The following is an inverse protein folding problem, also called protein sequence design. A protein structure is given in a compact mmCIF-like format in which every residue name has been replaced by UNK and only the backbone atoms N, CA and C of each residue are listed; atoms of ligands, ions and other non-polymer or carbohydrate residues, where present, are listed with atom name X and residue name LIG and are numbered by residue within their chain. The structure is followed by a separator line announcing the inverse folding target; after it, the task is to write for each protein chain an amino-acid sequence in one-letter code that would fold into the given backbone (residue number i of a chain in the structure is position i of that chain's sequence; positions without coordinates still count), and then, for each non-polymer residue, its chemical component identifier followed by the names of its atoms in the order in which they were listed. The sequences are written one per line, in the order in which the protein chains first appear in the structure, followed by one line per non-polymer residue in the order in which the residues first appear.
data_IF_300614198787
#
_entry.id   IF_300614198787
#
_cell.length_a   1.000
_cell.length_b   1.000
_cell.length_c   1.000
_cell.angle_alpha   90.00
_cell.angle_beta   90.00
_cell.angle_gamma   90.00
#
_symmetry.space_group_name_H-M   'P 1'
#
loop_
_entity.id
_entity.type
_entity.pdbx_description
1 polymer ?
#
# COMPACT_ATOMS: atom_id res chain seq x y z
N UNK A 1 -11.27 56.00 18.84
CA UNK A 1 -11.35 55.34 18.92
C UNK A 1 -11.20 54.28 17.57
N UNK A 2 -10.45 54.09 17.20
CA UNK A 2 -10.23 52.81 16.17
C UNK A 2 -10.44 51.33 16.35
N UNK A 3 -11.02 50.63 15.51
CA UNK A 3 -10.91 49.17 15.82
C UNK A 3 -10.11 48.78 15.07
N UNK A 4 -9.00 47.80 15.20
CA UNK A 4 -7.94 46.63 14.96
C UNK A 4 -8.56 45.94 13.71
N UNK A 5 -7.77 45.74 12.90
CA UNK A 5 -8.29 45.05 11.60
C UNK A 5 -7.07 44.03 11.74
N UNK A 6 -6.95 42.85 12.30
CA UNK A 6 -6.12 41.52 12.36
C UNK A 6 -6.87 41.03 10.96
N UNK A 7 -5.61 41.02 10.44
CA UNK A 7 -5.91 39.91 9.12
C UNK A 7 -6.08 38.71 8.99
N UNK A 8 -6.88 37.86 8.70
CA UNK A 8 -7.19 36.85 8.71
C UNK A 8 -6.31 35.62 8.15
N UNK A 9 -5.61 34.71 8.04
CA UNK A 9 -4.77 34.01 8.04
C UNK A 9 -5.70 33.30 6.89
N UNK A 10 -5.10 32.72 5.94
CA UNK A 10 -5.92 31.81 4.67
C UNK A 10 -6.03 30.58 5.58
N UNK A 11 -7.52 29.90 5.67
CA UNK A 11 -7.05 28.77 5.58
C UNK A 11 -6.42 27.70 4.05
N UNK A 12 -5.26 27.57 4.12
CA UNK A 12 -4.99 26.38 3.27
C UNK A 12 -6.01 25.11 2.61
N UNK A 13 -6.82 25.39 2.04
CA UNK A 13 -7.55 24.46 1.27
C UNK A 13 -6.83 23.17 1.23
N UNK A 14 -6.27 22.32 1.63
CA UNK A 14 -5.70 21.07 1.59
C UNK A 14 -6.95 20.53 0.25
N UNK A 15 -5.96 19.89 -0.83
CA UNK A 15 -6.60 19.87 -2.08
C UNK A 15 -7.59 18.69 -1.82
N UNK A 16 -8.59 18.35 -1.72
CA UNK A 16 -9.31 16.86 -2.32
C UNK A 16 -8.61 15.82 -2.49
N UNK A 17 -8.60 14.75 -1.21
CA UNK A 17 -7.60 13.61 -1.70
C UNK A 17 -8.47 13.02 -2.58
N UNK A 18 -8.21 12.17 -3.07
CA UNK A 18 -9.23 11.60 -4.44
C UNK A 18 -8.45 9.80 -4.67
N UNK A 19 -8.37 8.75 -4.08
CA UNK A 19 -7.74 7.77 -4.27
C UNK A 19 -8.20 7.23 -5.48
N UNK A 20 -9.65 7.53 -6.19
CA UNK A 20 -9.94 7.01 -7.44
C UNK A 20 -8.93 7.59 -8.32
N UNK A 21 -9.03 9.02 -8.30
CA UNK A 21 -8.24 10.25 -9.20
C UNK A 21 -6.66 9.65 -9.21
N UNK A 22 -6.24 9.36 -8.30
CA UNK A 22 -4.73 9.12 -7.90
C UNK A 22 -4.48 7.89 -8.73
N UNK A 23 -5.15 6.71 -8.63
CA UNK A 23 -5.03 5.15 -8.63
C UNK A 23 -5.38 5.30 -10.67
N UNK A 24 -6.46 6.21 -10.75
CA UNK A 24 -6.09 5.87 -12.15
C UNK A 24 -5.82 6.52 -13.26
N UNK A 25 -4.74 7.50 -12.77
CA UNK A 25 -3.69 8.30 -12.82
C UNK A 25 -2.33 7.58 -13.11
N UNK A 26 -2.13 6.76 -12.14
CA UNK A 26 -1.07 5.76 -12.06
C UNK A 26 -1.13 5.09 -12.99
N UNK A 27 -1.93 4.09 -12.67
CA UNK A 27 -2.51 3.54 -13.68
C UNK A 27 -2.08 2.67 -15.55
N UNK A 28 -2.95 4.48 -15.62
CA UNK A 28 -2.83 4.84 -17.05
C UNK A 28 -1.32 5.19 -17.16
N UNK A 29 -1.01 5.87 -16.36
CA UNK A 29 0.60 5.83 -16.64
C UNK A 29 2.14 4.72 -16.68
N UNK A 30 1.55 4.31 -15.46
CA UNK A 30 2.32 2.78 -15.96
C UNK A 30 1.97 1.89 -16.85
N UNK A 31 0.62 2.11 -17.46
CA UNK A 31 0.23 1.21 -18.72
C UNK A 31 0.73 1.38 -20.40
N UNK A 32 1.55 2.77 -20.06
CA UNK A 32 2.18 3.54 -21.08
C UNK A 32 3.58 3.17 -21.35
N UNK A 33 4.14 2.34 -20.36
CA UNK A 33 5.54 2.08 -20.06
C UNK A 33 5.47 0.41 -20.32
N UNK A 34 4.55 -0.23 -20.71
CA UNK A 34 4.04 -2.01 -20.59
C UNK A 34 3.74 -2.06 -22.13
N UNK A 35 3.68 -3.27 -22.31
CA UNK A 35 3.19 -3.64 -23.30
C UNK A 35 1.82 -5.06 -22.78
N UNK A 36 0.75 -4.78 -22.83
CA UNK A 36 -0.01 -6.35 -22.09
C UNK A 36 -0.31 -7.10 -23.44
N UNK A 37 -0.46 -8.06 -22.64
CA UNK A 37 -0.99 -8.64 -21.25
C UNK A 37 0.22 -8.80 -20.87
N UNK A 38 0.60 -8.42 -19.34
CA UNK A 38 1.77 -8.67 -18.75
C UNK A 38 1.49 -9.28 -17.63
N UNK A 39 2.67 -10.03 -16.98
CA UNK A 39 2.48 -10.76 -15.74
C UNK A 39 2.11 -9.42 -14.40
N UNK A 40 1.21 -10.66 -13.58
CA UNK A 40 0.93 -9.47 -12.23
C UNK A 40 2.22 -8.85 -11.28
N UNK A 41 3.11 -9.82 -11.18
CA UNK A 41 3.65 -9.47 -10.59
C UNK A 41 4.80 -8.36 -11.15
N UNK A 42 5.14 -8.00 -12.56
CA UNK A 42 5.70 -7.20 -13.22
C UNK A 42 4.93 -6.14 -13.37
N UNK A 43 3.21 -5.78 -13.36
CA UNK A 43 2.39 -5.00 -13.59
C UNK A 43 3.30 -4.25 -11.56
N UNK A 44 2.70 -4.79 -10.86
CA UNK A 44 3.11 -4.11 -9.75
C UNK A 44 5.03 -4.04 -9.14
N UNK A 45 5.59 -4.37 -10.34
CA UNK A 45 6.82 -3.70 -10.20
C UNK A 45 7.12 -2.26 -11.11
N UNK A 46 6.32 -2.32 -11.83
CA UNK A 46 6.12 -1.22 -12.98
C UNK A 46 4.96 -0.01 -12.18
N UNK A 47 4.45 -0.33 -11.44
CA UNK A 47 3.44 0.60 -10.86
C UNK A 47 4.64 1.45 -9.51
N UNK A 48 5.30 0.22 -9.02
CA UNK A 48 5.82 0.99 -8.09
C UNK A 48 7.28 2.14 -8.98
N UNK A 49 7.79 1.29 -10.04
CA UNK A 49 8.49 2.39 -10.96
C UNK A 49 7.72 3.71 -11.55
N UNK A 50 6.72 3.86 -11.52
CA UNK A 50 6.27 4.70 -11.92
C UNK A 50 5.91 5.69 -11.15
N UNK A 51 5.71 5.53 -9.76
CA UNK A 51 5.29 6.13 -8.59
C UNK A 51 6.41 6.82 -8.25
N UNK A 52 7.53 6.33 -8.34
CA UNK A 52 9.09 6.75 -7.89
C UNK A 52 9.60 8.51 -8.09
N UNK A 53 9.60 8.57 -9.10
CA UNK A 53 9.63 9.70 -10.03
C UNK A 53 8.66 11.10 -8.90
N UNK A 54 7.82 10.74 -8.43
CA UNK A 54 6.51 11.72 -7.86
C UNK A 54 6.93 11.40 -6.26
N UNK A 55 7.77 11.25 -5.96
CA UNK A 55 7.95 11.14 -4.48
C UNK A 55 9.67 11.71 -3.99
N UNK A 56 9.78 11.67 -2.86
CA UNK A 56 11.23 12.12 -2.68
C UNK A 56 12.12 11.05 -2.42
N UNK A 57 11.76 10.00 -2.66
CA UNK A 57 12.68 8.29 -2.66
C UNK A 57 11.86 7.54 -3.78
N UNK A 58 12.93 7.02 -3.70
CA UNK A 58 12.41 5.69 -4.52
C UNK A 58 11.34 4.55 -3.98
N UNK A 59 10.34 3.67 -4.93
CA UNK A 59 9.85 2.91 -4.01
C UNK A 59 10.14 1.68 -4.75
N UNK A 60 10.61 0.38 -3.73
CA UNK A 60 10.46 -0.78 -4.10
C UNK A 60 9.86 -1.96 -3.57
N UNK A 61 8.92 -2.56 -4.40
CA UNK A 61 8.39 -3.85 -4.47
C UNK A 61 9.21 -5.20 -4.06
N UNK A 62 8.97 -5.48 -2.86
CA UNK A 62 9.33 -7.31 -2.78
C UNK A 62 7.97 -8.02 -2.31
N UNK A 63 8.37 -9.12 -2.95
CA UNK A 63 7.31 -9.84 -2.25
C UNK A 63 7.87 -11.53 -1.21
N UNK A 64 7.48 -11.53 -0.01
CA UNK A 64 7.75 -12.19 0.79
C UNK A 64 7.07 -13.01 1.48
N UNK A 65 7.44 -14.54 1.77
CA UNK A 65 6.58 -14.83 2.50
C UNK A 65 6.41 -14.37 4.27
N UNK A 66 5.00 -14.55 4.35
CA UNK A 66 4.76 -14.39 5.63
C UNK A 66 4.39 -15.50 6.71
N UNK A 67 4.97 -15.35 7.95
CA UNK A 67 4.82 -16.82 8.62
C UNK A 67 3.23 -16.63 8.63
N UNK A 68 2.77 -18.35 8.56
CA UNK A 68 1.38 -18.59 9.08
C UNK A 68 0.65 -17.98 10.06
N UNK A 69 -0.28 -17.12 10.38
CA UNK A 69 -0.65 -16.86 11.39
C UNK A 69 -0.59 -15.35 11.67
N UNK A 70 0.13 -14.59 11.32
CA UNK A 70 0.13 -13.33 11.14
C UNK A 70 -0.82 -12.85 10.61
N UNK A 71 -1.88 -11.97 11.27
CA UNK A 71 -3.16 -11.12 10.55
C UNK A 71 -2.56 -10.12 9.47
N UNK A 72 -1.66 -10.09 8.81
CA UNK A 72 -0.89 -8.92 7.82
C UNK A 72 -0.40 -9.50 6.69
N UNK A 73 -0.92 -9.01 5.66
CA UNK A 73 -0.18 -9.71 4.53
C UNK A 73 0.56 -8.67 3.26
N UNK A 74 0.79 -7.71 3.74
CA UNK A 74 1.42 -6.15 3.20
C UNK A 74 2.08 -5.46 4.71
N UNK A 75 3.20 -4.85 3.68
CA UNK A 75 3.63 -3.42 5.26
C UNK A 75 4.45 -2.67 4.14
N UNK A 76 4.73 -1.76 4.69
CA UNK A 76 5.55 -0.59 3.69
C UNK A 76 6.51 0.19 4.97
N UNK A 77 7.53 0.20 4.81
CA UNK A 77 8.73 0.54 5.39
C UNK A 77 9.15 2.28 4.28
N UNK A 78 9.34 3.28 5.32
CA UNK A 78 9.99 4.31 5.12
C UNK A 78 10.93 4.78 5.13
N UNK A 79 12.18 3.75 4.71
CA UNK A 79 13.98 4.11 5.33
C UNK A 79 14.15 5.60 4.55
N UNK A 80 15.31 6.52 5.23
CA UNK A 80 15.85 7.58 4.58
C UNK A 80 15.99 7.34 2.42
N UNK A 81 16.40 6.57 2.55
CA UNK A 81 16.98 6.40 0.90
C UNK A 81 15.71 6.43 0.08
N UNK A 82 14.53 5.62 0.66
CA UNK A 82 13.93 4.28 -0.17
C UNK A 82 12.60 4.15 0.70
N UNK A 83 11.08 4.34 -0.38
CA UNK A 83 10.19 3.32 0.45
C UNK A 83 9.85 1.48 0.06
N UNK A 84 9.54 0.55 0.86
CA UNK A 84 9.63 -0.51 0.54
C UNK A 84 8.33 -0.71 0.62
N UNK A 85 7.86 -1.66 -0.42
CA UNK A 85 6.44 -2.04 -0.04
C UNK A 85 6.58 -3.82 -0.37
N UNK A 86 5.88 -4.63 0.93
CA UNK A 86 6.04 -5.89 0.93
C UNK A 86 5.05 -6.14 0.78
N UNK A 87 4.66 -7.46 -0.11
CA UNK A 87 3.58 -8.17 -0.31
C UNK A 87 3.49 -9.99 -0.40
N UNK A 88 2.71 -10.21 0.41
CA UNK A 88 2.69 -11.71 0.81
C UNK A 88 2.72 -12.16 -0.58
N UNK A 89 3.99 -13.23 -0.79
CA UNK A 89 4.34 -13.82 -2.29
C UNK A 89 3.41 -14.96 -2.67
N UNK A 90 2.96 -15.34 -1.57
CA UNK A 90 1.62 -16.81 -1.68
C UNK A 90 0.36 -16.44 -1.64
N UNK A 91 0.01 -14.91 -1.89
CA UNK A 91 -1.45 -14.55 -1.95
C UNK A 91 -1.78 -14.51 -3.51
N UNK A 92 -3.00 -14.96 -3.66
CA UNK A 92 -3.45 -15.11 -5.33
C UNK A 92 -2.87 -13.69 -5.75
N UNK A 93 -2.87 -13.77 -7.35
CA UNK A 93 -2.38 -12.52 -8.01
C UNK A 93 -2.96 -11.49 -7.71
N UNK A 94 -4.58 -11.30 -8.29
CA UNK A 94 -5.54 -10.38 -7.39
C UNK A 94 -5.41 -10.18 -6.34
N UNK A 95 -5.65 -10.59 -5.79
CA UNK A 95 -5.16 -10.26 -4.16
C UNK A 95 -3.92 -9.57 -3.98
N UNK A 96 -2.57 -9.84 -4.63
CA UNK A 96 -1.09 -8.72 -4.70
C UNK A 96 -1.38 -7.92 -4.81
N UNK A 97 -2.71 -7.29 -5.87
CA UNK A 97 -3.00 -6.05 -5.99
C UNK A 97 -3.89 -5.11 -5.37
N UNK A 98 -4.33 -6.10 -4.27
CA UNK A 98 -5.30 -5.28 -3.19
C UNK A 98 -4.38 -4.62 -2.56
N UNK A 99 -3.02 -5.66 -1.79
CA UNK A 99 -2.05 -5.35 -0.64
C UNK A 99 -1.50 -4.43 -1.14
N UNK A 100 -0.55 -4.68 -2.76
CA UNK A 100 0.32 -3.76 -3.35
C UNK A 100 -0.29 -1.92 -3.45
N UNK A 101 -1.79 -1.97 -3.91
CA UNK A 101 -2.36 -0.98 -3.74
C UNK A 101 -3.27 -0.20 -2.44
N UNK A 102 -3.23 -0.76 -1.59
CA UNK A 102 -3.27 -0.32 -0.27
C UNK A 102 -1.65 0.33 0.49
N UNK A 103 -0.73 -0.70 0.58
CA UNK A 103 0.65 -0.28 0.65
C UNK A 103 0.79 1.10 -0.30
N UNK A 104 0.99 0.97 -1.04
CA UNK A 104 0.98 2.39 -2.39
C UNK A 104 0.04 3.64 -2.10
N UNK A 105 -0.95 3.45 -1.10
CA UNK A 105 -2.18 4.41 -0.82
C UNK A 105 -1.40 5.43 0.31
N UNK A 106 -0.84 4.71 1.33
CA UNK A 106 0.08 4.57 2.88
C UNK A 106 1.04 5.58 2.25
N UNK A 107 2.02 5.33 1.15
CA UNK A 107 3.01 6.22 0.74
C UNK A 107 2.14 7.14 0.22
N UNK A 108 1.23 7.52 -0.89
CA UNK A 108 1.27 8.61 -1.58
C UNK A 108 0.27 9.23 -0.45
N UNK A 109 -0.34 9.56 1.05
CA UNK A 109 -1.34 9.67 2.18
C UNK A 109 -0.49 10.53 2.85
N UNK A 110 1.12 10.37 2.48
CA UNK A 110 2.09 10.41 3.57
C UNK A 110 1.51 9.96 5.21
N UNK A 111 1.15 8.90 5.44
CA UNK A 111 0.58 8.24 6.18
C UNK A 111 1.59 7.79 6.78
N UNK A 112 2.71 7.69 6.72
CA UNK A 112 3.92 6.97 7.34
C UNK A 112 4.39 7.79 8.29
N UNK A 113 4.90 7.47 9.55
CA UNK A 113 5.68 8.00 10.25
C UNK A 113 7.30 7.43 9.94
N UNK A 114 7.93 8.41 10.11
CA UNK A 114 9.24 8.27 9.30
C UNK A 114 10.48 8.16 10.63
N UNK A 115 9.69 8.50 11.57
CA UNK A 115 10.35 8.16 12.83
C UNK A 115 10.67 6.61 13.45
N UNK A 116 11.40 5.88 12.96
CA UNK A 116 11.57 4.26 13.22
C UNK A 116 12.29 4.01 14.47
N UNK A 117 11.83 3.51 15.81
CA UNK A 117 12.99 3.46 17.04
C UNK A 117 14.15 2.61 16.55
N UNK A 118 15.16 2.94 17.33
CA UNK A 118 16.44 2.04 16.87
C UNK A 118 16.52 0.57 16.56
N UNK A 119 16.55 -0.16 15.96
CA UNK A 119 16.38 -1.45 15.19
C UNK A 119 15.95 -1.73 14.30
N UNK A 120 14.86 -0.65 14.02
CA UNK A 120 13.84 -1.10 12.42
C UNK A 120 14.23 -0.85 11.27
N UNK A 121 15.40 -0.34 10.87
CA UNK A 121 16.17 0.01 9.75
C UNK A 121 17.00 -1.65 9.68
N UNK A 122 16.99 -2.35 10.79
CA UNK A 122 17.73 -3.66 10.25
C UNK A 122 16.61 -4.59 10.15
N UNK A 123 15.51 -4.79 10.16
CA UNK A 123 14.05 -5.49 9.85
C UNK A 123 14.09 -5.33 8.18
N UNK A 124 13.90 -3.91 7.99
CA UNK A 124 13.69 -3.66 6.73
C UNK A 124 15.01 -3.85 5.77
N UNK A 125 16.43 -3.75 6.04
CA UNK A 125 17.51 -4.04 5.27
C UNK A 125 17.68 -5.56 4.93
N UNK A 126 17.05 -6.20 6.35
CA UNK A 126 17.08 -7.78 6.16
C UNK A 126 16.22 -8.20 4.93
N UNK A 127 14.98 -7.91 5.16
CA UNK A 127 14.00 -8.06 4.09
C UNK A 127 14.39 -7.34 2.52
N UNK A 128 15.43 -6.18 2.61
CA UNK A 128 16.09 -6.32 0.97
C UNK A 128 17.31 -6.68 1.02
N UNK A 129 18.17 -7.91 1.79
CA UNK A 129 19.19 -8.53 1.68
C UNK A 129 18.76 -9.98 1.57
N UNK A 130 17.64 -10.44 1.18
CA UNK A 130 16.97 -11.49 0.95
C UNK A 130 17.21 -13.17 1.46
N UNK A 131 17.72 -12.78 2.90
CA UNK A 131 17.53 -13.71 4.09
C UNK A 131 16.57 -13.74 5.03
N UNK A 132 15.37 -14.01 3.91
CA UNK A 132 14.42 -14.32 5.24
C UNK A 132 14.30 -14.91 5.86
N UNK A 133 15.15 -15.95 6.13
CA UNK A 133 15.22 -17.14 7.76
C UNK A 133 15.63 -15.94 8.58
N UNK A 134 16.09 -14.02 8.60
CA UNK A 134 16.57 -14.29 9.81
C UNK A 134 15.70 -12.45 9.98
N UNK A 135 14.33 -12.59 9.25
CA UNK A 135 13.56 -11.51 9.35
C UNK A 135 12.85 -11.17 10.66
N UNK A 136 13.15 -10.11 11.69
CA UNK A 136 12.44 -10.08 12.60
C UNK A 136 10.69 -9.62 12.19
N UNK A 137 9.81 -10.60 13.04
CA UNK A 137 8.24 -10.68 12.01
C UNK A 137 7.37 -9.78 13.50
N UNK A 138 7.69 -10.23 14.34
CA UNK A 138 7.58 -9.52 15.65
C UNK A 138 7.95 -7.59 15.47
N UNK A 139 8.77 -7.35 15.16
CA UNK A 139 8.77 -6.11 14.43
C UNK A 139 7.98 -5.17 13.19
N UNK A 140 7.74 -6.10 12.95
CA UNK A 140 6.95 -6.03 11.10
C UNK A 140 5.90 -5.83 11.65
N UNK A 141 4.96 -6.65 12.23
CA UNK A 141 3.66 -6.52 12.92
C UNK A 141 3.38 -5.22 13.88
N UNK A 142 4.38 -4.85 14.29
CA UNK A 142 4.22 -4.02 15.61
C UNK A 142 4.54 -2.72 14.11
N UNK A 143 4.66 -2.43 13.20
CA UNK A 143 5.25 -1.53 12.65
C UNK A 143 3.57 -1.18 11.96
N UNK A 144 3.26 -2.09 11.15
CA UNK A 144 1.68 -2.43 10.34
C UNK A 144 0.80 -1.70 11.37
N UNK A 145 0.82 -1.85 12.94
CA UNK A 145 -0.40 -2.19 13.83
C UNK A 145 -0.61 -0.37 14.30
N UNK A 146 0.47 0.02 13.91
CA UNK A 146 0.98 1.49 14.43
C UNK A 146 0.20 2.74 13.56
N UNK A 147 -1.01 3.04 13.77
CA UNK A 147 -1.57 4.07 12.96
C UNK A 147 -2.23 5.13 14.20
N UNK A 148 -2.13 6.14 14.74
CA UNK A 148 -2.25 6.86 15.88
C UNK A 148 -3.53 7.46 14.90
N UNK A 149 -4.68 7.69 16.02
CA UNK A 149 -5.77 8.46 15.92
C UNK A 149 -6.93 8.93 14.42
N UNK A 150 -7.99 9.49 14.79
CA UNK A 150 -8.95 9.60 13.73
C UNK A 150 -8.07 9.85 12.64
N UNK A 151 -7.19 10.61 12.44
CA UNK A 151 -6.45 10.79 10.87
C UNK A 151 -5.97 9.46 10.68
N UNK A 152 -5.72 8.72 11.45
CA UNK A 152 -5.46 7.28 10.63
C UNK A 152 -6.64 6.68 10.46
N UNK A 153 -7.30 6.53 10.85
CA UNK A 153 -8.71 6.39 10.06
C UNK A 153 -9.14 6.77 8.59
N UNK A 154 -8.85 7.75 8.56
CA UNK A 154 -9.22 8.62 7.01
C UNK A 154 -8.19 8.09 6.07
N UNK A 155 -6.97 7.84 6.56
CA UNK A 155 -5.48 6.93 6.06
C UNK A 155 -6.05 5.87 5.41
N UNK A 156 -6.20 4.88 6.48
CA UNK A 156 -6.42 3.58 6.21
C UNK A 156 -7.85 3.50 5.44
N UNK A 157 -8.86 4.61 5.57
CA UNK A 157 -9.77 4.10 3.90
C UNK A 157 -9.31 4.93 2.73
N UNK A 158 -8.21 5.92 2.58
CA UNK A 158 -7.98 5.91 1.38
C UNK A 158 -7.09 5.21 0.65
N UNK A 159 -6.32 4.46 1.76
CA UNK A 159 -5.50 3.28 1.31
C UNK A 159 -6.51 2.11 1.10
N UNK A 160 -6.94 1.60 1.78
CA UNK A 160 -8.22 0.55 1.36
C UNK A 160 -9.13 0.98 -0.05
N UNK A 161 -9.30 2.22 -0.28
CA UNK A 161 -9.78 2.31 -1.25
C UNK A 161 -8.90 2.69 -2.79
N UNK A 162 -7.37 2.60 -2.64
CA UNK A 162 -6.89 2.51 -3.29
C UNK A 162 -6.33 1.02 -4.04
N UNK A 163 -6.26 -0.17 -2.50
CA UNK A 163 -6.18 -1.49 -2.80
C UNK A 163 -7.45 -2.13 -4.06
N UNK A 164 -8.34 -1.53 -3.53
CA UNK A 164 -9.83 -2.14 -4.27
C UNK A 164 -9.55 -1.40 -5.23
N UNK A 165 -9.08 -0.59 -5.95
CA UNK A 165 -9.11 0.18 -7.29
C UNK A 165 -8.22 -0.35 -7.86
N UNK A 166 -7.19 -0.59 -7.39
CA UNK A 166 -5.84 -1.32 -8.26
C UNK A 166 -6.36 -2.47 -8.30
N UNK A 167 -6.89 -3.44 -7.50
CA UNK A 167 -7.55 -4.90 -8.23
C UNK A 167 -8.61 -4.73 -9.08
N UNK A 168 -9.24 -3.75 -8.97
CA UNK A 168 -10.32 -3.65 -9.78
C UNK A 168 -9.62 -3.34 -11.68
N UNK A 169 -8.38 -3.35 -11.68
CA UNK A 169 -7.49 -3.11 -12.85
C UNK A 169 -7.56 -4.74 -13.55
N UNK A 170 -7.10 -5.53 -12.64
CA UNK A 170 -6.11 -6.74 -12.57
C UNK A 170 -6.55 -7.58 -14.04
N UNK A 171 -8.42 -7.39 -14.18
CA UNK A 171 -7.99 -8.39 -15.74
C UNK A 171 -7.85 -7.63 -16.61
N UNK A 172 -7.58 -6.17 -17.04
CA UNK A 172 -7.33 -5.40 -18.13
C UNK A 172 -6.35 -5.47 -18.02
N UNK A 173 -4.93 -5.66 -17.18
CA UNK A 173 -3.56 -5.64 -17.12
C UNK A 173 -3.11 -6.59 -17.58
N UNK A 174 -3.32 -7.62 -16.94
CA UNK A 174 -3.05 -8.94 -16.69
C UNK A 174 -3.31 -9.96 -18.02
N UNK A 175 -4.86 -9.71 -18.18
CA UNK A 175 -5.58 -10.11 -19.58
C UNK A 175 -6.27 -11.84 -18.92
N UNK A 176 -7.08 -12.31 -19.86
CA UNK A 176 -8.08 -13.40 -19.48
C UNK A 176 -7.21 -14.35 -18.88
N UNK A 177 -5.90 -14.79 -19.25
CA UNK A 177 -5.45 -15.83 -19.34
C UNK A 177 -4.88 -16.19 -17.77
N UNK A 178 -4.89 -15.14 -16.94
CA UNK A 178 -4.71 -15.39 -15.50
C UNK A 178 -5.53 -15.74 -14.58
N UNK A 179 -7.02 -15.86 -15.03
CA UNK A 179 -7.79 -15.98 -13.97
C UNK A 179 -7.94 -17.57 -13.72
N UNK A 180 -7.01 -18.34 -14.72
CA UNK A 180 -7.59 -19.89 -14.55
C UNK A 180 -6.71 -20.60 -13.53
N UNK A 181 -6.33 -19.70 -12.30
CA UNK A 181 -6.35 -19.69 -11.15
C UNK A 181 -7.82 -20.13 -10.10
N UNK A 182 -8.37 -21.33 -10.20
CA UNK A 182 -9.53 -21.73 -9.55
C UNK A 182 -9.84 -21.17 -8.03
N UNK A 183 -10.92 -20.19 -8.45
CA UNK A 183 -11.86 -19.98 -6.86
C UNK A 183 -13.01 -19.51 -6.74
N UNK A 184 -13.92 -19.62 -6.95
CA UNK A 184 -15.50 -19.59 -6.77
C UNK A 184 -15.72 -18.11 -6.23
N UNK A 185 -16.38 -17.04 -6.58
CA UNK A 185 -16.87 -15.63 -5.95
C UNK A 185 -17.33 -16.12 -4.83
N UNK A 186 -17.45 -16.85 -4.04
CA UNK A 186 -18.73 -17.05 -3.15
C UNK A 186 -17.22 -16.83 -1.43
N UNK A 187 -15.72 -16.85 -1.51
CA UNK A 187 -14.76 -16.83 -0.59
C UNK A 187 -14.52 -15.33 -0.39
N UNK A 188 -14.66 -14.43 -0.96
CA UNK A 188 -14.29 -12.88 -1.23
C UNK A 188 -15.26 -12.27 -0.26
N UNK A 189 -16.36 -11.88 0.49
CA UNK A 189 -16.84 -11.77 1.14
C UNK A 189 -16.52 -12.22 2.66
N UNK A 190 -16.02 -13.57 2.89
CA UNK A 190 -15.92 -13.83 4.15
C UNK A 190 -14.00 -13.77 4.49
N UNK A 191 -13.32 -13.46 3.51
CA UNK A 191 -11.55 -13.47 3.91
C UNK A 191 -11.77 -12.07 3.73
N UNK A 192 -12.49 -11.07 3.16
CA UNK A 192 -11.86 -9.76 3.47
C UNK A 192 -12.19 -9.37 4.68
N UNK A 193 -13.26 -9.92 5.75
CA UNK A 193 -13.18 -9.24 6.74
C UNK A 193 -11.79 -10.16 7.72
N UNK A 194 -11.66 -10.86 7.50
CA UNK A 194 -9.87 -11.11 8.34
C UNK A 194 -9.40 -10.59 8.23
N UNK A 195 -8.46 -9.76 7.18
CA UNK A 195 -7.82 -8.89 7.03
C UNK A 195 -7.86 -7.58 7.44
N UNK A 196 -9.20 -7.39 7.85
CA UNK A 196 -9.67 -5.99 8.28
C UNK A 196 -9.79 -6.39 9.83
N UNK A 197 -9.22 -6.21 10.69
CA UNK A 197 -9.67 -6.41 12.00
C UNK A 197 -10.75 -5.78 12.44
N UNK A 198 -11.83 -6.07 13.02
CA UNK A 198 -13.22 -6.19 13.85
C UNK A 198 -13.24 -4.97 13.99
N UNK A 199 -13.49 -3.38 13.34
CA UNK A 199 -13.80 -2.39 13.73
C UNK A 199 -15.06 -2.38 13.84
N UNK A 200 -16.38 -2.72 14.67
CA UNK A 200 -17.78 -3.36 15.44
C UNK A 200 -17.37 -3.30 16.87
N UNK A 201 -17.83 -1.76 17.46
CA UNK A 201 -18.12 -1.89 18.92
C UNK A 201 -19.35 -0.48 18.35
N UNK A 202 -20.40 -0.38 19.49
CA UNK A 202 -20.77 -1.44 20.80
C UNK A 202 -21.01 -2.32 20.68
#
# INVERSE_FOLDING_TARGET
MSPDRSPRSPKSRRPTRSPKRFLDRLVRDTARTLTPPTEATAFLHAICATLSPQLDRPVRLKFVTFPSGLDVSGVTFAMDEQYIVVVEERAPDEHKFVIAGHEIGHIHYQTLDVHYPAGMPAAARRLLSQAEEDIPWDQVVAMATRSPAAAAAAAEWEAEECGLRLAAKFSRVVGPGAAAGRTTQDTLTGRLSSSLGNIGGP
#
